data_IF_500118801983
#
_entry.id   IF_500118801983
#
_cell.length_a   1.000
_cell.length_b   1.000
_cell.length_c   1.000
_cell.angle_alpha   90.00
_cell.angle_beta   90.00
_cell.angle_gamma   90.00
#
_symmetry.space_group_name_H-M   'P 1'
#
loop_
_entity.id
_entity.type
_entity.pdbx_description
1 polymer ?
#
# COMPACT_ATOMS: atom_id res chain seq x y z
N UNK A 1 -0.39 -12.06 -2.65
CA UNK A 1 -1.41 -11.88 -0.75
C UNK A 1 -0.15 -11.29 0.27
N UNK A 2 0.63 -10.46 -0.40
CA UNK A 2 1.83 -9.54 0.40
C UNK A 2 1.09 -8.93 1.02
N UNK A 3 0.82 -7.80 -0.22
CA UNK A 3 -0.03 -6.52 0.10
C UNK A 3 -0.91 -6.57 1.43
N UNK A 4 -1.95 -7.65 1.23
CA UNK A 4 -3.27 -7.93 1.79
C UNK A 4 -2.84 -8.27 3.31
N UNK A 5 -2.05 -8.68 3.36
CA UNK A 5 -1.22 -9.73 4.95
C UNK A 5 -0.68 -8.25 5.79
N UNK A 6 0.40 -7.57 4.94
CA UNK A 6 1.32 -6.83 5.76
C UNK A 6 0.02 -5.39 6.34
N UNK A 7 -0.38 -5.09 4.99
CA UNK A 7 -1.62 -3.84 5.61
C UNK A 7 -2.62 -4.49 6.39
N UNK A 8 -3.08 -4.87 6.48
CA UNK A 8 -4.45 -5.61 7.54
C UNK A 8 -3.63 -6.12 8.66
N UNK A 9 -2.98 -6.57 8.85
CA UNK A 9 -1.72 -6.76 10.05
C UNK A 9 -1.47 -5.72 11.03
N UNK A 10 -1.38 -4.46 9.51
CA UNK A 10 -0.44 -3.28 10.49
C UNK A 10 -1.80 -2.85 10.79
N UNK A 11 -2.92 -2.15 10.11
CA UNK A 11 -4.35 -1.84 10.30
C UNK A 11 -4.79 -2.27 11.76
N UNK A 12 -4.65 -3.46 12.20
CA UNK A 12 -5.39 -4.12 13.23
C UNK A 12 -4.60 -3.91 14.69
N UNK A 13 -3.10 -3.89 14.34
CA UNK A 13 -2.00 -4.05 15.55
C UNK A 13 -2.74 -2.13 15.81
N UNK A 14 -2.93 -1.18 15.30
CA UNK A 14 -2.83 0.02 15.38
C UNK A 14 -4.25 0.36 15.63
N UNK A 15 -5.26 -0.48 15.66
CA UNK A 15 -6.56 -0.81 16.01
C UNK A 15 -7.33 0.43 14.62
N UNK A 16 -6.74 0.90 13.38
CA UNK A 16 -7.28 1.46 12.66
C UNK A 16 -8.59 0.71 12.04
N UNK A 17 -8.81 -0.35 11.99
CA UNK A 17 -9.93 -1.13 10.97
C UNK A 17 -11.36 -0.53 11.87
N UNK A 18 -10.53 -0.17 13.32
CA UNK A 18 -12.27 -0.14 14.42
C UNK A 18 -12.69 1.29 14.56
N UNK A 19 -11.16 2.00 14.69
CA UNK A 19 -11.20 3.76 14.78
C UNK A 19 -11.58 4.29 13.27
N UNK A 20 -11.85 4.08 12.56
CA UNK A 20 -12.71 4.20 10.82
C UNK A 20 -13.88 3.21 10.69
N UNK A 21 -14.22 2.52 11.53
CA UNK A 21 -15.87 1.64 10.97
C UNK A 21 -15.32 0.67 9.71
N UNK A 22 -14.27 0.30 9.51
CA UNK A 22 -13.83 -0.77 8.29
C UNK A 22 -14.14 -1.70 8.61
N UNK A 23 -15.09 -2.64 7.96
CA UNK A 23 -15.55 -4.16 8.06
C UNK A 23 -14.52 -4.68 7.04
N UNK A 24 -13.73 -5.36 8.07
CA UNK A 24 -12.75 -6.23 7.57
C UNK A 24 -12.89 -6.59 5.92
N UNK A 25 -14.03 -7.87 5.83
CA UNK A 25 -14.37 -8.42 5.03
C UNK A 25 -14.33 -7.23 3.51
N UNK A 26 -14.86 -6.45 3.41
CA UNK A 26 -14.57 -5.24 2.70
C UNK A 26 -13.32 -4.77 2.25
N UNK A 27 -12.58 -4.91 3.10
CA UNK A 27 -11.15 -4.25 3.13
C UNK A 27 -10.31 -5.54 2.57
N UNK A 28 -10.47 -6.70 3.06
CA UNK A 28 -9.71 -7.51 2.22
C UNK A 28 -9.88 -8.10 0.93
N UNK A 29 -11.08 -8.11 0.68
CA UNK A 29 -11.70 -7.83 -0.73
C UNK A 29 -10.63 -7.07 -1.36
N UNK A 30 -11.36 -5.61 -0.94
CA UNK A 30 -10.25 -4.21 -1.83
C UNK A 30 -8.84 -4.92 -2.24
N UNK A 31 -8.22 -4.91 -1.23
CA UNK A 31 -6.76 -5.32 -0.77
C UNK A 31 -6.71 -6.61 -1.95
N UNK A 32 -7.33 -7.54 -1.86
CA UNK A 32 -7.03 -8.88 -3.05
C UNK A 32 -7.07 -8.14 -4.40
N UNK A 33 -7.89 -7.56 -4.47
CA UNK A 33 -7.88 -6.43 -5.83
C UNK A 33 -7.44 -5.81 -6.71
N UNK A 34 -7.06 -5.28 -5.02
CA UNK A 34 -5.48 -4.25 -5.89
C UNK A 34 -4.37 -5.23 -5.73
N UNK A 35 -4.23 -6.06 -5.29
CA UNK A 35 -2.68 -7.05 -5.20
C UNK A 35 -3.02 -7.39 -6.70
N UNK A 36 -4.27 -8.14 -6.71
CA UNK A 36 -4.77 -8.96 -7.94
C UNK A 36 -4.19 -7.89 -9.17
N UNK A 37 -4.51 -6.39 -9.47
CA UNK A 37 -3.82 -5.61 -10.20
C UNK A 37 -2.33 -5.22 -10.47
N UNK A 38 -1.55 -5.34 -9.68
CA UNK A 38 -0.34 -5.46 -9.62
C UNK A 38 0.38 -6.74 -10.84
N UNK A 39 0.93 -6.62 -11.97
CA UNK A 39 1.78 -7.30 -12.97
C UNK A 39 2.73 -8.30 -12.29
N UNK A 40 2.58 -9.68 -12.35
CA UNK A 40 2.85 -10.73 -11.95
C UNK A 40 4.42 -10.64 -12.60
N UNK A 41 4.20 -10.48 -14.28
CA UNK A 41 5.27 -10.37 -15.21
C UNK A 41 6.23 -9.57 -15.25
N UNK A 42 5.94 -7.91 -14.47
CA UNK A 42 6.44 -6.78 -14.31
C UNK A 42 7.58 -6.97 -13.16
N UNK A 43 9.06 -7.15 -13.76
CA UNK A 43 9.78 -7.49 -12.69
C UNK A 43 10.20 -7.14 -11.47
N UNK A 44 9.66 -5.62 -11.40
CA UNK A 44 10.01 -4.60 -10.31
C UNK A 44 8.69 -4.37 -9.34
N UNK A 45 7.99 -3.55 -10.50
CA UNK A 45 6.65 -2.60 -10.26
C UNK A 45 5.73 -3.64 -10.23
N UNK A 46 5.88 -4.78 -8.96
CA UNK A 46 4.85 -5.75 -8.81
C UNK A 46 4.49 -5.72 -7.12
N UNK A 47 3.37 -6.73 -6.47
CA UNK A 47 2.71 -6.58 -5.57
C UNK A 47 3.98 -6.76 -4.54
N UNK A 48 4.96 -7.19 -4.65
CA UNK A 48 6.28 -7.34 -4.07
C UNK A 48 6.62 -5.87 -3.45
N UNK A 49 7.37 -5.29 -4.49
CA UNK A 49 7.52 -3.86 -4.10
C UNK A 49 6.48 -2.98 -3.84
N UNK A 50 5.52 -3.34 -3.91
CA UNK A 50 4.13 -2.25 -2.99
C UNK A 50 4.48 -2.83 -1.45
N UNK A 51 4.44 -4.03 -1.10
CA UNK A 51 4.38 -4.88 0.13
C UNK A 51 5.87 -4.30 0.97
N UNK A 52 6.61 -3.74 0.31
CA UNK A 52 8.10 -3.56 0.47
C UNK A 52 7.88 -2.25 1.23
N UNK A 53 7.65 -0.98 -0.15
CA UNK A 53 7.28 0.32 0.33
C UNK A 53 6.41 0.36 1.79
N UNK A 54 4.51 -0.56 1.61
CA UNK A 54 3.89 -0.41 2.66
C UNK A 54 5.03 -0.53 3.71
N UNK A 55 5.88 -2.01 3.71
CA UNK A 55 6.85 -2.09 4.92
C UNK A 55 7.50 -1.20 5.67
N UNK A 56 8.10 -0.33 4.79
CA UNK A 56 9.15 0.64 5.28
C UNK A 56 8.12 1.60 5.62
N UNK A 57 7.45 2.28 4.82
CA UNK A 57 6.39 3.33 5.25
C UNK A 57 5.69 2.94 6.87
N UNK A 58 5.77 1.49 7.33
CA UNK A 58 5.29 1.46 8.95
C UNK A 58 6.18 1.46 9.62
N UNK A 59 7.70 1.41 9.19
CA UNK A 59 8.97 1.25 9.81
C UNK A 59 9.16 2.81 10.34
N UNK A 60 9.36 3.75 9.16
CA UNK A 60 9.21 4.99 9.14
C UNK A 60 8.51 5.59 10.39
N UNK A 61 7.16 5.69 10.41
CA UNK A 61 6.02 6.26 11.02
C UNK A 61 6.27 5.88 12.30
N UNK A 62 7.33 4.71 13.03
CA UNK A 62 7.65 4.59 14.59
C UNK A 62 8.84 5.21 14.63
N UNK A 63 9.29 6.18 13.91
CA UNK A 63 10.84 6.93 14.43
C UNK A 63 10.54 7.63 15.94
N UNK A 64 11.14 7.57 16.42
CA UNK A 64 10.94 8.58 17.68
C UNK A 64 10.73 10.20 17.78
N UNK A 65 11.05 10.49 16.56
CA UNK A 65 11.03 11.50 16.40
C UNK A 65 9.42 11.99 15.43
N UNK A 66 9.25 11.44 15.25
CA UNK A 66 7.39 11.31 14.31
C UNK A 66 6.78 10.72 15.53
N UNK A 67 7.05 10.21 16.90
CA UNK A 67 5.97 9.77 17.51
C UNK A 67 4.78 11.19 18.18
N UNK A 68 3.66 10.87 18.22
CA UNK A 68 2.64 11.89 18.31
C UNK A 68 2.23 12.94 16.99
N UNK A 69 3.48 12.26 16.35
CA UNK A 69 3.01 14.05 15.02
C UNK A 69 1.87 13.33 14.57
N UNK A 70 1.37 12.60 13.94
CA UNK A 70 0.46 11.98 12.93
C UNK A 70 -0.73 11.64 13.65
N UNK A 71 -1.97 12.44 13.46
CA UNK A 71 -3.23 11.94 13.51
C UNK A 71 -3.33 10.28 12.87
N UNK A 72 -3.78 9.64 13.08
CA UNK A 72 -4.71 8.01 12.92
C UNK A 72 -5.22 8.24 11.13
N UNK A 73 -5.72 9.31 11.19
CA UNK A 73 -6.09 9.39 9.87
C UNK A 73 -5.23 9.97 8.62
N UNK A 74 -3.93 10.58 8.53
CA UNK A 74 -2.34 10.59 8.11
C UNK A 74 -2.05 9.49 8.07
N UNK A 75 -1.99 8.52 9.22
CA UNK A 75 -0.92 7.13 9.22
C UNK A 75 -2.07 6.59 8.47
N UNK A 76 -3.04 6.30 8.51
CA UNK A 76 -4.19 5.41 7.48
C UNK A 76 -3.64 5.95 6.08
N UNK A 77 -3.83 6.86 5.48
CA UNK A 77 -3.59 7.15 4.40
C UNK A 77 -1.92 7.15 4.08
N UNK A 78 -1.35 7.34 4.61
CA UNK A 78 0.79 6.79 4.46
C UNK A 78 0.18 5.40 4.25
N UNK A 79 0.06 4.46 5.02
CA UNK A 79 -0.03 2.80 4.82
C UNK A 79 -0.93 2.79 3.61
N UNK A 80 -2.11 3.34 3.35
CA UNK A 80 -2.95 2.93 2.34
C UNK A 80 -2.23 3.42 0.67
N UNK A 81 -1.60 4.64 0.83
CA UNK A 81 -0.53 5.18 -0.22
C UNK A 81 0.51 4.07 -0.93
N UNK A 82 1.08 4.07 0.13
CA UNK A 82 2.17 3.13 0.39
C UNK A 82 1.52 1.70 -0.53
N UNK A 83 0.65 0.85 -0.46
CA UNK A 83 0.00 -0.32 -0.70
C UNK A 83 -0.83 -0.06 -1.96
N UNK A 84 -1.13 1.07 -2.80
CA UNK A 84 -1.62 1.46 -4.08
C UNK A 84 -0.75 2.11 -5.19
N UNK A 85 0.52 2.94 -4.39
CA UNK A 85 0.99 3.80 -5.36
C UNK A 85 1.90 3.32 -7.00
N UNK A 86 1.58 2.07 -7.08
CA UNK A 86 2.24 1.73 -7.95
C UNK A 86 0.97 0.33 -9.16
N UNK A 87 -0.30 0.65 -8.62
CA UNK A 87 -0.63 -0.51 -9.21
C UNK A 87 -0.96 0.00 -10.26
N UNK A 88 -1.38 -1.20 -11.49
CA UNK A 88 -1.18 -1.09 -12.52
C UNK A 88 -0.12 -0.71 -13.73
N UNK A 89 0.84 -0.72 -12.48
CA UNK A 89 2.37 -0.19 -13.65
C UNK A 89 2.74 -1.18 -14.68
N UNK A 90 2.75 -0.50 -15.77
CA UNK A 90 2.96 -1.04 -16.85
C UNK A 90 4.56 -2.25 -16.91
N UNK A 91 5.42 -2.14 -16.33
CA UNK A 91 7.04 -2.00 -15.83
C UNK A 91 7.74 -0.94 -17.17
N UNK A 92 7.06 -0.08 -17.52
CA UNK A 92 7.91 0.87 -18.69
C UNK A 92 7.60 2.28 -18.14
N UNK A 93 8.59 3.07 -18.69
CA UNK A 93 8.56 4.46 -17.80
C UNK A 93 7.47 5.20 -18.38
N UNK A 94 7.41 6.58 -17.33
CA UNK A 94 6.58 7.64 -17.56
C UNK A 94 6.72 8.07 -19.70
N UNK A 95 7.97 8.41 -19.75
CA UNK A 95 8.87 8.66 -21.09
C UNK A 95 8.84 7.49 -22.28
N UNK A 96 8.66 6.44 -21.76
CA UNK A 96 8.64 5.23 -23.03
C UNK A 96 6.64 5.19 -23.28
N UNK A 97 5.79 5.79 -22.41
CA UNK A 97 4.31 5.73 -22.63
C UNK A 97 4.19 7.20 -23.54
N UNK A 98 5.05 8.40 -23.09
CA UNK A 98 5.23 9.33 -24.03
C UNK A 98 5.27 8.90 -25.62
N UNK A 99 6.49 8.14 -25.35
CA UNK A 99 7.04 8.71 -26.99
C UNK A 99 6.83 7.18 -27.90
N UNK A 100 5.53 6.55 -26.88
CA UNK A 100 5.09 5.56 -28.26
C UNK A 100 3.59 5.31 -28.19
N UNK A 101 2.63 6.45 -27.12
CA UNK A 101 1.80 6.68 -27.35
C UNK A 101 0.89 5.81 -27.05
N UNK A 102 1.33 5.16 -26.17
CA UNK A 102 0.48 4.33 -24.89
C UNK A 102 0.15 4.94 -23.80
#
# INVERSE_FOLDING_TARGET
>A
MYICVHIYFTLQKRDLLKTFCIDPRVFVRYLLRVESTYHADVPYHNSMHAADVLQTAHFLLQAEALDDVFSDLEILAVLFAAAIHDVDHPGVTNQFLINTGK
#
